data_IF_937891153054
#
_entry.id   IF_937891153054
#
_cell.length_a   1.000
_cell.length_b   1.000
_cell.length_c   1.000
_cell.angle_alpha   90.00
_cell.angle_beta   90.00
_cell.angle_gamma   90.00
#
_symmetry.space_group_name_H-M   'P 1'
#
loop_
_entity.id
_entity.type
_entity.pdbx_description
1 polymer ?
#
# COMPACT_ATOMS: atom_id res chain seq x y z
N UNK A 1 7.88 -22.73 -4.50
CA UNK A 1 7.01 -21.53 -4.00
C UNK A 1 7.33 -21.20 -2.18
N UNK A 2 7.50 -20.31 -2.30
CA UNK A 2 8.22 -20.16 -0.51
C UNK A 2 8.10 -18.28 -0.13
N UNK A 3 8.51 -18.69 1.20
CA UNK A 3 8.16 -16.84 1.56
C UNK A 3 9.11 -15.73 0.68
N UNK A 4 10.21 -16.65 0.26
CA UNK A 4 10.78 -15.46 -0.06
C UNK A 4 10.39 -14.89 -1.27
N UNK A 5 9.35 -16.28 -2.46
CA UNK A 5 9.11 -14.96 -3.18
C UNK A 5 7.89 -14.32 -3.26
N UNK A 6 6.97 -14.42 -2.24
CA UNK A 6 6.10 -13.25 -1.65
C UNK A 6 6.33 -11.82 -1.00
N UNK A 7 7.62 -12.20 -0.17
CA UNK A 7 8.70 -11.21 -0.03
C UNK A 7 9.10 -10.23 -1.30
N UNK A 8 9.11 -10.68 -2.51
CA UNK A 8 9.88 -10.35 -3.26
C UNK A 8 8.34 -9.81 -4.00
N UNK A 9 7.19 -10.28 -4.39
CA UNK A 9 5.66 -10.17 -5.05
C UNK A 9 5.30 -8.31 -4.01
N UNK A 10 5.74 -8.41 -2.66
CA UNK A 10 5.27 -7.72 -1.86
C UNK A 10 5.83 -6.50 -2.19
N UNK A 11 7.62 -6.75 -2.12
CA UNK A 11 8.07 -4.73 -2.79
C UNK A 11 8.24 -4.09 -3.52
N UNK A 12 7.61 -5.18 -4.97
CA UNK A 12 7.30 -5.31 -6.54
C UNK A 12 5.95 -4.36 -6.11
N UNK A 13 4.99 -4.96 -5.42
CA UNK A 13 3.60 -4.32 -5.79
C UNK A 13 3.82 -2.92 -4.87
N UNK A 14 4.33 -2.94 -3.22
CA UNK A 14 4.63 -1.45 -2.94
C UNK A 14 5.20 -0.51 -3.53
N UNK A 15 6.04 -0.89 -4.09
CA UNK A 15 7.08 0.14 -5.33
C UNK A 15 6.01 0.57 -5.79
N UNK A 16 5.42 -0.18 -6.74
CA UNK A 16 4.41 0.54 -8.19
C UNK A 16 2.93 1.43 -7.09
N UNK A 17 2.67 0.92 -5.99
CA UNK A 17 1.36 1.55 -5.51
C UNK A 17 1.89 3.14 -4.87
N UNK A 18 3.38 3.12 -4.89
CA UNK A 18 4.00 4.11 -3.81
C UNK A 18 3.85 5.32 -5.07
N UNK A 19 4.14 4.68 -6.07
CA UNK A 19 4.49 5.59 -7.39
C UNK A 19 2.45 5.76 -7.93
N UNK A 20 1.17 4.97 -8.01
CA UNK A 20 0.04 4.94 -8.11
C UNK A 20 -0.50 6.23 -7.28
N UNK A 21 -0.20 5.79 -6.14
CA UNK A 21 -0.34 7.02 -4.98
C UNK A 21 0.27 8.72 -5.13
N UNK A 22 1.36 8.51 -5.42
CA UNK A 22 1.81 9.50 -5.38
C UNK A 22 1.08 10.65 -6.79
N UNK A 23 0.96 9.52 -7.79
CA UNK A 23 0.46 10.36 -9.00
C UNK A 23 -0.78 11.26 -8.74
N UNK A 24 -1.78 10.03 -8.07
CA UNK A 24 -3.19 10.50 -7.95
C UNK A 24 -3.10 12.00 -6.94
N UNK A 25 -2.33 11.60 -5.92
CA UNK A 25 -2.35 13.22 -5.12
C UNK A 25 -1.76 13.98 -5.50
N UNK A 26 -0.52 14.01 -6.53
CA UNK A 26 -0.12 14.87 -7.35
C UNK A 26 -1.25 15.53 -8.14
N UNK A 27 -2.15 15.40 -8.54
CA UNK A 27 -3.56 15.61 -9.52
C UNK A 27 -4.63 16.21 -8.74
N UNK A 28 -4.58 15.54 -7.59
CA UNK A 28 -5.31 16.45 -6.68
C UNK A 28 -4.78 17.59 -6.32
N UNK A 29 -3.63 17.75 -6.10
CA UNK A 29 -3.05 19.13 -5.44
C UNK A 29 -2.85 19.66 -6.48
N UNK A 30 -3.07 19.37 -7.86
CA UNK A 30 -3.20 20.18 -9.18
C UNK A 30 -4.43 21.16 -9.07
N UNK A 31 -5.11 20.80 -8.75
CA UNK A 31 -6.82 21.09 -8.18
C UNK A 31 -7.13 21.87 -7.53
N UNK A 32 -6.12 21.82 -6.23
CA UNK A 32 -5.99 22.08 -4.90
C UNK A 32 -6.96 21.64 -3.77
N UNK A 33 -7.34 19.86 -4.09
CA UNK A 33 -8.15 19.88 -3.76
C UNK A 33 -7.58 18.21 -2.88
N UNK A 34 -6.30 18.09 -2.52
CA UNK A 34 -5.72 17.11 -1.89
C UNK A 34 -6.17 16.59 -0.36
N UNK A 35 -7.04 17.40 0.16
CA UNK A 35 -7.58 17.09 1.63
C UNK A 35 -8.94 15.73 1.13
N UNK A 36 -8.85 15.58 0.04
CA UNK A 36 -10.06 14.55 -0.52
C UNK A 36 -9.54 13.17 -0.33
N UNK A 37 -8.36 13.20 -0.78
CA UNK A 37 -7.77 12.20 -0.43
C UNK A 37 -6.76 11.55 0.24
N UNK A 38 -6.18 12.63 1.51
CA UNK A 38 -5.76 12.41 2.78
C UNK A 38 -6.77 11.55 3.43
N UNK A 39 -5.77 10.52 3.62
CA UNK A 39 -5.82 9.22 4.65
C UNK A 39 -6.73 8.32 4.28
N UNK A 40 -7.43 8.84 2.37
CA UNK A 40 -8.14 7.46 1.71
C UNK A 40 -7.17 6.57 1.09
N UNK A 41 -7.67 5.19 1.01
CA UNK A 41 -7.18 4.38 0.51
C UNK A 41 -6.89 4.50 -1.18
N UNK A 42 -6.00 5.11 -1.78
CA UNK A 42 -6.15 5.39 -3.41
C UNK A 42 -5.85 3.70 -3.95
N UNK A 43 -4.71 2.85 -3.29
CA UNK A 43 -4.35 1.96 -4.27
C UNK A 43 -4.01 0.54 -3.40
N UNK A 44 -4.14 -0.80 -3.82
CA UNK A 44 -4.31 -1.64 -3.09
C UNK A 44 -2.78 -2.81 -4.47
N UNK A 45 -2.63 -3.99 -3.23
CA UNK A 45 -2.40 -5.25 -4.04
C UNK A 45 -2.95 -6.22 -3.59
N UNK A 46 -2.66 -7.57 -4.53
CA UNK A 46 -2.41 -8.66 -3.65
C UNK A 46 -1.74 -9.62 -3.85
N UNK A 47 -0.96 -10.47 -2.67
CA UNK A 47 0.01 -11.13 -2.75
C UNK A 47 -0.29 -12.57 -2.75
N UNK A 48 -0.05 -13.52 -3.25
CA UNK A 48 -0.85 -14.64 -2.85
C UNK A 48 0.61 -16.17 -2.90
N UNK A 49 0.39 -17.19 -2.63
CA UNK A 49 0.96 -18.43 -2.91
C UNK A 49 -0.48 -19.55 -2.30
N UNK A 50 0.40 -21.18 -2.77
CA UNK A 50 -0.31 -22.19 -2.14
C UNK A 50 -0.83 -21.87 -0.94
N UNK A 51 -0.81 -21.58 0.13
CA UNK A 51 -1.11 -21.74 1.38
C UNK A 51 -1.39 -20.09 1.91
N UNK A 52 -1.17 -19.40 1.13
CA UNK A 52 -1.43 -17.47 1.74
C UNK A 52 -2.31 -16.85 0.68
N UNK A 53 -2.88 -15.52 1.59
CA UNK A 53 -3.04 -14.01 0.73
C UNK A 53 -2.70 -13.32 1.65
N UNK A 54 -2.24 -12.14 0.90
CA UNK A 54 -2.22 -10.80 1.98
C UNK A 54 -2.39 -9.97 0.88
N UNK A 55 -3.14 -8.91 1.73
CA UNK A 55 -3.80 -7.84 1.25
C UNK A 55 -3.57 -6.40 1.35
N UNK A 56 -3.00 -5.65 1.21
CA UNK A 56 -1.99 -4.51 1.47
C UNK A 56 -3.04 -3.13 0.51
N UNK A 57 -3.73 -2.07 1.39
CA UNK A 57 -4.14 -1.08 1.15
C UNK A 57 -2.61 0.31 1.26
N UNK A 58 -2.86 1.33 0.29
CA UNK A 58 -1.62 2.37 0.30
C UNK A 58 -2.77 3.53 0.85
N UNK A 59 -2.10 4.44 1.47
CA UNK A 59 -2.86 6.15 1.76
C UNK A 59 -2.14 6.99 1.82
N UNK A 60 -2.08 8.43 1.40
CA UNK A 60 -1.36 9.53 1.47
C UNK A 60 -1.54 10.20 2.42
N UNK A 61 -0.74 10.51 3.67
CA UNK A 61 -0.75 10.94 4.80
C UNK A 61 -0.48 12.53 4.52
N UNK A 62 -1.12 13.43 3.94
CA UNK A 62 -0.63 14.57 3.73
C UNK A 62 -0.45 15.41 5.33
N UNK A 63 0.49 16.42 5.44
CA UNK A 63 0.74 17.60 5.97
C UNK A 63 0.52 18.74 5.33
N UNK A 64 -0.38 19.98 5.96
CA UNK A 64 -0.59 21.10 5.27
C UNK A 64 1.32 21.52 5.14
N UNK A 65 1.17 22.13 3.94
CA UNK A 65 2.81 22.83 3.29
C UNK A 65 3.67 21.73 3.46
N UNK A 66 3.47 20.84 3.51
CA UNK A 66 4.59 19.63 3.15
C UNK A 66 4.99 19.15 1.89
N UNK A 67 5.78 19.26 1.25
CA UNK A 67 6.10 18.26 -0.02
C UNK A 67 6.66 16.87 0.14
N UNK A 68 7.25 16.75 1.03
CA UNK A 68 6.92 15.18 1.91
C UNK A 68 5.55 14.49 2.05
N UNK A 69 5.26 13.49 1.08
CA UNK A 69 4.33 12.77 0.93
C UNK A 69 4.64 11.29 1.82
N UNK A 70 4.23 11.38 2.94
CA UNK A 70 4.69 9.88 3.38
C UNK A 70 3.21 9.03 3.22
N UNK A 71 3.48 8.02 2.24
CA UNK A 71 2.85 7.04 1.53
C UNK A 71 2.68 6.02 2.61
N UNK A 72 1.70 5.73 3.39
CA UNK A 72 1.87 4.54 4.49
C UNK A 72 1.00 3.57 3.99
N UNK A 73 1.55 2.19 3.88
CA UNK A 73 0.81 0.79 3.83
C UNK A 73 0.17 0.36 5.12
N UNK A 74 -0.71 -0.19 5.24
CA UNK A 74 -1.74 -0.69 5.70
C UNK A 74 -1.97 -2.65 5.51
N UNK A 75 -1.69 -3.47 6.35
CA UNK A 75 -2.27 -4.96 5.95
C UNK A 75 -3.73 -4.33 5.92
N UNK A 76 -4.58 -4.89 5.18
CA UNK A 76 -6.32 -5.17 5.35
C UNK A 76 -6.45 -6.66 5.64
N UNK A 77 -5.85 -7.58 4.78
CA UNK A 77 -5.91 -9.38 5.41
C UNK A 77 -4.51 -9.97 5.31
N UNK A 78 -4.21 -10.36 6.31
CA UNK A 78 -3.00 -11.56 6.25
C UNK A 78 -3.06 -12.44 7.02
N UNK A 79 -3.80 -13.84 6.09
CA UNK A 79 -4.40 -15.65 6.82
C UNK A 79 -2.94 -16.02 6.76
N UNK A 80 -1.33 -15.84 7.11
CA UNK A 80 -0.40 -16.40 7.50
C UNK A 80 -0.51 -16.80 8.61
N UNK A 81 -0.97 -16.06 9.40
CA UNK A 81 -1.06 -16.87 11.39
C UNK A 81 -2.36 -17.43 11.31
N UNK A 82 -3.21 -17.69 10.02
CA UNK A 82 -4.30 -18.93 10.41
C UNK A 82 -3.73 -20.03 10.54
N UNK A 83 -2.52 -20.62 9.85
CA UNK A 83 -2.09 -21.51 9.84
C UNK A 83 -1.23 -21.86 10.53
N UNK A 84 -1.11 -21.35 11.34
CA UNK A 84 -0.54 -21.45 13.11
C UNK A 84 1.44 -21.47 12.93
N UNK A 85 2.23 -20.68 11.77
CA UNK A 85 3.54 -20.11 11.85
C UNK A 85 3.66 -18.90 12.30
N UNK A 86 4.31 -19.11 13.41
CA UNK A 86 4.88 -17.99 14.53
C UNK A 86 5.65 -17.11 13.07
N UNK A 87 5.43 -15.69 13.74
CA UNK A 87 7.13 -14.26 13.48
C UNK A 87 8.17 -14.82 13.53
#
# INVERSE_FOLDING_TARGET
>A
CGAAALDIADRQNAHSMTLAVRAIVELFRFVKREDEVNRQILAFFVSHDHQSVRIYGHYPHLKAHRRDLPIKELVVVDDSDLHGRRK
#
